data_IF_436250812008
#
_entry.id   IF_436250812008
#
_cell.length_a   1.000
_cell.length_b   1.000
_cell.length_c   1.000
_cell.angle_alpha   90.00
_cell.angle_beta   90.00
_cell.angle_gamma   90.00
#
_symmetry.space_group_name_H-M   'P 1'
#
loop_
_entity.id
_entity.type
_entity.pdbx_description
1 polymer ?
#
# COMPACT_ATOMS: atom_id res chain seq x y z
N UNK A 1 -3.54 -17.41 4.07
CA UNK A 1 -3.24 -16.90 2.47
C UNK A 1 -1.70 -16.97 3.24
N UNK A 2 -0.79 -17.51 2.08
CA UNK A 2 0.79 -17.57 2.08
C UNK A 2 1.77 -16.45 1.61
N UNK A 3 2.41 -16.23 2.77
CA UNK A 3 2.83 -14.71 2.37
C UNK A 3 4.15 -15.20 2.17
N UNK A 4 4.80 -14.43 0.97
CA UNK A 4 6.24 -14.70 0.91
C UNK A 4 7.41 -13.91 1.58
N UNK A 5 6.52 -12.20 2.24
CA UNK A 5 7.14 -11.36 3.11
C UNK A 5 6.17 -11.08 4.04
N UNK A 6 5.93 -11.55 5.30
CA UNK A 6 5.03 -11.54 6.67
C UNK A 6 5.70 -9.77 7.37
N UNK A 7 4.32 -10.02 7.68
CA UNK A 7 4.70 -8.41 8.38
C UNK A 7 5.28 -8.01 9.46
N UNK A 8 6.26 -9.10 9.74
CA UNK A 8 7.34 -8.80 10.80
C UNK A 8 8.72 -8.27 10.16
N UNK A 9 8.79 -8.93 8.27
CA UNK A 9 9.59 -8.75 7.83
C UNK A 9 9.44 -7.78 6.77
N UNK A 10 8.20 -7.60 6.59
CA UNK A 10 7.55 -6.04 6.54
C UNK A 10 7.98 -4.66 7.39
N UNK A 11 8.35 -4.65 8.75
CA UNK A 11 8.71 -3.67 9.37
C UNK A 11 10.37 -3.62 9.25
N UNK A 12 10.73 -4.57 8.95
CA UNK A 12 12.52 -3.77 8.83
C UNK A 12 13.17 -3.47 7.20
N UNK A 13 10.95 -3.31 6.24
CA UNK A 13 11.51 -2.84 5.14
C UNK A 13 11.09 -1.12 5.21
N UNK A 14 9.83 -0.91 5.38
CA UNK A 14 8.89 0.16 5.70
C UNK A 14 8.97 1.13 7.31
N UNK A 15 9.13 2.06 7.24
CA UNK A 15 8.89 2.31 8.53
C UNK A 15 7.95 2.52 9.75
N UNK A 16 6.83 2.55 8.83
CA UNK A 16 5.54 2.57 9.40
C UNK A 16 5.27 1.80 10.47
N UNK A 17 4.23 1.86 11.40
CA UNK A 17 4.37 1.29 12.68
C UNK A 17 2.49 1.08 13.06
N UNK A 18 2.47 -0.14 14.10
CA UNK A 18 0.86 -0.14 14.23
C UNK A 18 0.71 1.13 14.93
N UNK A 19 -0.36 2.42 15.03
CA UNK A 19 -1.71 1.65 14.50
C UNK A 19 -1.78 2.14 12.57
N UNK A 20 -0.79 2.47 11.96
CA UNK A 20 -0.28 3.18 10.33
C UNK A 20 0.20 2.08 9.62
N UNK A 21 0.56 0.80 10.02
CA UNK A 21 0.85 -0.19 8.70
C UNK A 21 -0.13 -1.11 8.82
N UNK A 22 -0.33 -0.70 7.38
CA UNK A 22 -1.75 -1.20 6.49
C UNK A 22 -1.94 -2.67 6.01
N UNK A 23 -0.50 -3.47 6.00
CA UNK A 23 -0.16 -4.71 5.29
C UNK A 23 -0.09 -5.70 5.86
N UNK A 24 -0.72 -7.00 5.80
CA UNK A 24 -0.06 -8.11 6.80
C UNK A 24 0.77 -8.78 5.72
N UNK A 25 0.86 -8.75 4.67
CA UNK A 25 2.01 -9.45 4.02
C UNK A 25 1.73 -9.50 2.57
N UNK A 26 3.28 -10.19 1.64
CA UNK A 26 3.22 -9.75 0.21
C UNK A 26 2.90 -11.29 -0.14
N UNK A 27 2.12 -11.46 -0.94
CA UNK A 27 2.01 -12.50 -1.68
C UNK A 27 2.96 -12.91 -2.92
N UNK A 28 2.90 -11.78 -3.64
CA UNK A 28 4.08 -11.82 -4.97
C UNK A 28 4.66 -10.58 -5.27
N UNK A 29 5.78 -10.52 -5.50
CA UNK A 29 6.86 -9.47 -6.00
C UNK A 29 7.91 -9.50 -6.99
N UNK A 30 7.75 -9.14 -7.86
CA UNK A 30 8.25 -8.71 -9.52
C UNK A 30 9.73 -7.43 -9.34
N UNK A 31 10.55 -7.77 -8.78
CA UNK A 31 11.74 -7.23 -8.58
C UNK A 31 11.77 -5.75 -9.83
N UNK A 32 11.61 -4.21 -9.36
CA UNK A 32 11.19 -3.40 -10.21
C UNK A 32 9.98 -3.17 -11.63
N UNK A 33 9.00 -4.38 -11.02
CA UNK A 33 8.10 -4.56 -11.60
C UNK A 33 6.61 -4.17 -10.66
N UNK A 34 6.34 -5.14 -10.36
CA UNK A 34 5.24 -5.45 -9.58
C UNK A 34 5.38 -5.59 -8.18
N UNK A 35 3.86 -5.46 -7.30
CA UNK A 35 3.86 -6.68 -5.99
C UNK A 35 2.32 -6.75 -6.29
N UNK A 36 2.13 -7.43 -5.04
CA UNK A 36 0.91 -7.85 -4.35
C UNK A 36 0.89 -8.02 -3.26
N UNK A 37 -0.12 -7.12 -2.18
CA UNK A 37 0.17 -6.63 -0.83
C UNK A 37 -1.61 -7.51 -0.37
N UNK A 38 -0.94 -7.82 0.67
CA UNK A 38 -2.49 -8.09 1.43
C UNK A 38 -2.54 -7.48 2.45
N UNK A 39 -4.21 -7.05 3.10
CA UNK A 39 -4.71 -6.77 4.57
C UNK A 39 -6.09 -7.28 4.73
N UNK A 40 -6.30 -8.12 5.46
CA UNK A 40 -7.59 -8.61 6.13
C UNK A 40 -7.82 -6.95 7.43
N UNK A 41 -9.61 -6.78 6.57
CA UNK A 41 -9.97 -5.51 7.49
C UNK A 41 -11.07 -6.31 8.84
N UNK A 42 -10.44 -5.52 9.76
CA UNK A 42 -11.09 -6.33 11.20
C UNK A 42 -12.15 -4.94 11.32
N UNK A 43 -12.82 -5.28 12.63
CA UNK A 43 -13.97 -4.80 12.57
C UNK A 43 -13.10 -3.51 13.61
N UNK A 44 -12.69 -4.57 14.73
CA UNK A 44 -11.78 -3.74 15.31
C UNK A 44 -10.66 -2.68 14.78
N UNK A 45 -10.38 -2.42 13.89
CA UNK A 45 -9.13 -1.58 13.59
C UNK A 45 -9.86 0.16 14.11
N UNK A 46 -8.95 0.45 14.43
CA UNK A 46 -9.10 2.03 15.55
C UNK A 46 -9.94 3.10 14.61
N UNK A 47 -9.34 2.84 13.14
CA UNK A 47 -9.88 4.16 12.11
C UNK A 47 -11.64 3.84 11.79
N UNK A 48 -12.38 2.36 12.20
CA UNK A 48 -13.10 2.29 11.14
C UNK A 48 -14.28 2.46 12.54
N UNK A 49 -14.30 3.12 14.01
CA UNK A 49 -14.62 3.53 14.97
C UNK A 49 -15.26 5.20 14.78
N UNK A 50 -14.86 6.00 14.26
CA UNK A 50 -15.38 7.24 13.85
C UNK A 50 -16.05 7.29 12.14
N UNK A 51 -15.50 5.76 11.63
CA UNK A 51 -15.63 6.24 9.98
C UNK A 51 -16.62 5.08 9.36
N UNK A 52 -17.59 4.76 9.55
CA UNK A 52 -18.30 5.51 10.45
C UNK A 52 -19.38 4.86 11.81
N UNK A 53 -19.58 5.15 12.90
CA UNK A 53 -19.86 4.41 13.76
C UNK A 53 -20.92 3.26 13.57
N UNK A 54 -22.21 3.54 12.73
CA UNK A 54 -23.55 2.69 12.22
C UNK A 54 -22.81 2.22 10.68
N UNK A 55 -22.07 2.67 10.33
CA UNK A 55 -21.67 1.73 9.34
C UNK A 55 -20.14 1.67 8.77
N UNK A 56 -19.20 0.92 9.18
CA UNK A 56 -18.07 1.38 9.19
C UNK A 56 -17.47 0.71 7.63
N UNK A 57 -16.86 1.63 7.00
CA UNK A 57 -15.94 1.37 6.05
C UNK A 57 -14.86 1.42 6.15
N UNK A 58 -13.88 1.68 5.26
CA UNK A 58 -12.31 1.82 5.17
C UNK A 58 -12.58 3.50 4.28
N UNK A 59 -11.42 4.11 5.10
CA UNK A 59 -11.17 5.44 4.83
C UNK A 59 -10.71 5.28 3.34
N UNK A 60 -10.95 5.53 2.36
CA UNK A 60 -10.44 6.21 0.89
C UNK A 60 -8.63 6.90 1.18
N UNK A 61 -9.13 7.57 1.76
CA UNK A 61 -7.35 7.76 2.16
C UNK A 61 -6.28 6.74 2.87
N UNK A 62 -7.03 6.12 3.18
CA UNK A 62 -6.35 5.15 4.13
C UNK A 62 -5.98 3.52 3.38
N UNK A 63 -6.80 3.59 1.80
CA UNK A 63 -6.87 2.47 1.06
C UNK A 63 -5.32 3.17 0.28
N UNK A 64 -5.75 4.35 -0.41
CA UNK A 64 -4.46 5.22 -0.85
C UNK A 64 -3.09 4.76 0.00
N UNK A 65 -3.51 5.19 1.24
CA UNK A 65 -1.84 4.88 1.76
C UNK A 65 -1.38 3.90 1.85
N UNK A 66 -2.26 2.46 2.09
CA UNK A 66 -2.19 1.48 2.10
C UNK A 66 -1.46 1.13 0.77
N UNK A 67 -1.64 1.11 -0.53
CA UNK A 67 -1.25 1.04 -2.02
C UNK A 67 0.10 1.79 -1.73
N UNK A 68 0.49 2.59 -1.09
CA UNK A 68 1.60 3.62 -1.21
C UNK A 68 2.36 2.77 -0.18
N UNK A 69 2.20 2.13 0.56
CA UNK A 69 3.01 1.15 1.50
C UNK A 69 3.62 -0.11 0.74
N UNK A 70 2.52 -0.80 -0.07
CA UNK A 70 2.96 -1.49 -0.82
C UNK A 70 3.79 -0.90 -2.19
N UNK A 71 3.61 -0.21 -2.35
CA UNK A 71 4.55 0.33 -3.71
C UNK A 71 6.04 0.65 -2.69
N UNK A 72 6.12 0.95 -1.82
CA UNK A 72 7.00 1.26 -1.13
C UNK A 72 7.82 0.00 -0.81
N UNK A 73 7.37 -0.88 -0.10
CA UNK A 73 7.92 -2.35 -0.26
C UNK A 73 8.31 -2.62 -1.69
N UNK A 74 7.76 -2.28 -2.74
CA UNK A 74 8.36 -2.65 -4.21
C UNK A 74 9.95 -1.85 -4.43
N UNK A 75 10.01 -0.59 -4.08
CA UNK A 75 10.82 -0.19 -3.96
C UNK A 75 11.93 -0.48 -3.46
N UNK A 76 11.77 -0.44 -1.90
CA UNK A 76 12.92 -0.93 -1.42
C UNK A 76 13.56 -2.43 -1.65
N UNK A 77 12.58 -3.36 -1.95
CA UNK A 77 12.94 -4.56 -2.55
C UNK A 77 13.78 -4.48 -3.97
N UNK A 78 13.67 -3.46 -4.45
CA UNK A 78 14.07 -3.53 -6.03
C UNK A 78 15.36 -2.29 -5.70
N UNK A 79 15.53 -1.96 -4.44
CA UNK A 79 17.12 -1.12 -4.48
C UNK A 79 18.00 -2.58 -4.14
N UNK A 80 19.40 -2.52 -4.82
CA UNK A 80 20.46 -2.89 -5.09
C UNK A 80 21.39 -2.38 -3.98
N UNK A 81 21.41 -1.65 -3.23
CA UNK A 81 22.29 -0.82 -1.90
C UNK A 81 21.39 -0.84 -0.97
N UNK A 82 21.29 -2.24 0.18
CA UNK A 82 20.62 -2.10 0.82
C UNK A 82 21.32 -1.33 2.41
N UNK A 83 22.33 -0.55 2.05
CA UNK A 83 22.87 0.36 2.74
C UNK A 83 22.40 1.69 2.90
N UNK A 84 21.72 2.21 1.35
CA UNK A 84 21.53 3.18 1.13
C UNK A 84 19.60 3.02 1.85
N UNK A 85 19.23 3.61 3.08
CA UNK A 85 18.13 3.15 3.50
C UNK A 85 17.41 5.30 3.28
N UNK A 86 16.06 5.27 2.97
CA UNK A 86 15.24 6.20 2.97
C UNK A 86 14.38 6.17 2.89
N UNK A 87 13.28 7.11 3.30
CA UNK A 87 12.01 7.17 3.73
C UNK A 87 11.40 7.59 2.50
N UNK A 88 10.55 7.19 2.12
CA UNK A 88 9.58 7.22 0.48
C UNK A 88 8.48 8.28 0.91
N UNK A 89 8.08 9.26 0.91
CA UNK A 89 6.76 10.26 0.84
C UNK A 89 6.34 10.43 -0.75
N UNK A 90 4.62 10.44 -0.18
CA UNK A 90 4.10 10.38 -1.35
C UNK A 90 3.52 11.94 -1.80
N UNK A 91 3.88 12.25 -2.91
CA UNK A 91 3.88 13.30 -3.21
C UNK A 91 3.08 13.81 -4.13
N UNK A 92 2.25 12.71 -5.20
CA UNK A 92 1.26 13.01 -5.79
C UNK A 92 -0.15 12.11 -6.07
N UNK A 93 -1.38 12.10 -6.03
CA UNK A 93 -2.05 11.37 -6.12
C UNK A 93 -2.70 12.26 -7.64
N UNK A 94 -3.19 10.70 -8.76
CA UNK A 94 -3.74 11.63 -9.76
C UNK A 94 -4.72 10.20 -10.04
N UNK A 95 -5.89 10.74 -10.73
CA UNK A 95 -6.66 10.18 -11.49
C UNK A 95 -7.57 8.62 -10.42
N UNK A 96 -7.41 9.44 -8.91
CA UNK A 96 -7.85 8.41 -7.83
C UNK A 96 -9.52 8.53 -7.77
N UNK A 97 -10.08 6.95 -7.80
CA UNK A 97 -11.34 6.04 -8.38
C UNK A 97 -11.91 5.65 -7.06
N UNK A 98 -12.72 6.07 -6.43
CA UNK A 98 -13.42 4.74 -5.37
C UNK A 98 -14.51 4.15 -5.71
N UNK A 99 -14.31 3.26 -6.19
CA UNK A 99 -15.76 2.84 -6.97
C UNK A 99 -16.39 2.02 -6.27
N UNK A 100 -16.00 1.58 -4.85
CA UNK A 100 -17.13 0.84 -3.83
C UNK A 100 -16.81 0.61 -2.82
N UNK A 101 -17.49 1.21 -1.52
CA UNK A 101 -17.14 1.33 -0.47
C UNK A 101 -16.25 -0.42 0.45
N UNK A 102 -15.38 -0.91 0.77
CA UNK A 102 -14.99 -1.94 1.34
C UNK A 102 -15.44 -2.27 3.35
N UNK A 103 -15.97 -2.69 2.87
CA UNK A 103 -16.40 -3.28 4.67
C UNK A 103 -15.97 -4.06 5.09
N UNK A 104 -15.73 -4.18 6.72
CA UNK A 104 -15.37 -4.95 7.58
C UNK A 104 -15.58 -6.74 7.50
N UNK A 105 -14.07 -7.22 7.92
CA UNK A 105 -14.21 -8.82 7.44
C UNK A 105 -13.91 -8.50 6.00
N UNK A 106 -13.56 -7.93 5.17
CA UNK A 106 -12.64 -8.02 4.08
C UNK A 106 -11.36 -8.24 3.60
N UNK A 107 -11.08 -8.95 2.98
CA UNK A 107 -9.84 -9.66 2.43
C UNK A 107 -9.24 -8.52 1.03
N UNK A 108 -8.66 -7.37 1.55
CA UNK A 108 -8.33 -6.35 0.20
C UNK A 108 -6.57 -6.85 -0.04
N UNK A 109 -6.71 -7.29 -1.67
CA UNK A 109 -5.40 -7.17 -2.25
C UNK A 109 -4.98 -5.95 -2.63
N UNK A 110 -3.89 -5.42 -2.74
CA UNK A 110 -3.42 -4.29 -3.31
C UNK A 110 -2.41 -4.58 -4.10
N UNK A 111 -2.36 -3.79 -5.16
CA UNK A 111 -1.89 -4.22 -6.39
C UNK A 111 -0.94 -2.76 -6.96
N UNK A 112 0.39 -3.18 -7.01
CA UNK A 112 0.90 -1.95 -7.32
C UNK A 112 1.87 -2.27 -8.28
N UNK A 113 2.28 -1.11 -9.61
CA UNK A 113 2.85 -1.42 -11.17
C UNK A 113 4.20 -0.11 -11.18
N UNK A 114 5.04 -0.46 -11.43
CA UNK A 114 5.93 0.80 -11.48
C UNK A 114 5.40 1.23 -13.06
N UNK A 115 5.09 2.68 -13.42
CA UNK A 115 4.90 2.76 -14.67
C UNK A 115 6.33 3.92 -15.04
N UNK A 116 6.80 4.89 -13.97
CA UNK A 116 7.65 5.34 -14.78
C UNK A 116 8.79 5.27 -13.03
N UNK A 117 9.81 5.23 -13.46
CA UNK A 117 10.74 5.23 -12.61
C UNK A 117 12.16 5.94 -12.68
N UNK A 118 12.92 6.81 -12.50
CA UNK A 118 13.49 7.86 -12.54
C UNK A 118 14.69 7.80 -11.06
N UNK A 119 15.46 8.17 -11.22
CA UNK A 119 16.82 8.39 -9.70
C UNK A 119 16.30 8.97 -8.52
N UNK A 120 14.80 10.22 -9.02
CA UNK A 120 14.27 10.95 -8.23
C UNK A 120 13.05 10.54 -7.36
N UNK A 121 12.28 10.11 -8.61
CA UNK A 121 10.37 9.19 -7.65
C UNK A 121 10.45 8.25 -8.89
N UNK A 122 9.39 7.87 -8.38
CA UNK A 122 8.56 6.58 -8.27
C UNK A 122 7.18 7.08 -9.19
N UNK A 123 6.46 6.10 -9.97
CA UNK A 123 5.27 6.44 -10.06
C UNK A 123 4.33 5.07 -10.57
N UNK A 124 3.43 4.59 -9.78
CA UNK A 124 3.11 3.31 -9.90
C UNK A 124 1.28 3.63 -10.52
N UNK A 125 0.79 2.62 -11.06
CA UNK A 125 -0.50 2.18 -10.84
C UNK A 125 -0.88 1.40 -10.08
N UNK A 126 -1.68 1.48 -9.08
CA UNK A 126 -1.97 0.97 -8.47
C UNK A 126 -3.43 0.56 -8.15
N UNK A 127 -4.17 -0.42 -7.56
CA UNK A 127 -5.71 -1.04 -7.19
C UNK A 127 -5.52 -1.55 -5.92
N UNK A 128 -7.35 -1.53 -5.13
CA UNK A 128 -7.34 -2.65 -4.33
C UNK A 128 -8.41 -2.96 -4.79
N UNK A 129 -8.71 -4.16 -4.69
CA UNK A 129 -9.45 -5.39 -4.73
C UNK A 129 -10.27 -6.06 -3.66
N UNK A 130 -11.03 -6.44 -3.61
CA UNK A 130 -12.20 -7.54 -2.86
C UNK A 130 -12.96 -8.39 -3.78
N UNK A 131 -12.71 -9.59 -3.33
CA UNK A 131 -13.41 -10.53 -4.08
C UNK A 131 -13.57 -10.52 -5.34
N UNK A 132 -12.11 -10.13 -6.00
CA UNK A 132 -11.79 -10.04 -7.61
C UNK A 132 -12.19 -8.46 -8.07
N UNK A 133 -12.93 -7.88 -7.37
CA UNK A 133 -13.83 -6.85 -7.92
C UNK A 133 -12.95 -5.59 -7.82
N UNK A 134 -12.31 -4.46 -8.33
CA UNK A 134 -11.94 -2.92 -7.97
C UNK A 134 -12.48 -2.22 -7.39
N UNK A 135 -12.12 -1.94 -5.94
CA UNK A 135 -12.66 -1.11 -5.03
C UNK A 135 -12.16 0.44 -5.49
N UNK A 136 -10.96 0.51 -5.35
CA UNK A 136 -10.44 1.69 -5.79
C UNK A 136 -9.00 1.68 -6.89
N UNK A 137 -8.73 2.63 -7.59
CA UNK A 137 -7.59 2.88 -8.25
C UNK A 137 -6.73 3.92 -7.99
N UNK A 138 -5.99 4.22 -8.52
CA UNK A 138 -4.84 5.56 -8.64
C UNK A 138 -3.61 5.48 -9.17
N UNK A 139 -3.21 6.51 -9.51
CA UNK A 139 -2.11 6.94 -9.96
C UNK A 139 -0.85 7.37 -8.94
N UNK A 140 0.07 6.75 -8.06
CA UNK A 140 0.39 7.46 -6.75
C UNK A 140 2.06 7.69 -7.17
N UNK A 141 2.86 9.08 -7.26
CA UNK A 141 4.37 9.03 -7.40
C UNK A 141 4.90 8.90 -6.09
N UNK A 142 6.12 8.68 -5.79
CA UNK A 142 6.40 8.33 -4.23
C UNK A 142 8.24 9.32 -4.48
N UNK A 143 8.96 9.90 -3.99
CA UNK A 143 10.23 10.56 -3.69
C UNK A 143 10.98 10.27 -2.77
N UNK A 144 11.64 10.21 -2.54
CA UNK A 144 12.97 9.97 -1.24
C UNK A 144 12.86 11.19 -0.34
N UNK A 145 12.72 11.35 0.56
CA UNK A 145 12.85 12.50 1.76
C UNK A 145 13.33 13.09 1.51
N UNK A 146 15.15 12.99 1.08
CA UNK A 146 16.01 13.88 0.64
C UNK A 146 16.48 14.58 -0.70
N UNK A 147 15.01 14.42 -1.56
CA UNK A 147 15.00 15.16 -2.83
C UNK A 147 13.46 15.70 -2.68
N UNK A 148 13.12 16.31 -1.56
CA UNK A 148 12.02 16.88 -1.30
C UNK A 148 12.47 18.46 -1.12
#
# INVERSE_FOLDING_TARGET
MKYIIDQEEIKTIIPHRDPFLFLDGITQLEVNKSITAHKKLYKNEIFLQGHFPELPVMPGVLIIESMAQAAGVLIHKSNDDPSNKFILFLTSIEESKFRRPIYPEADIIFYAEIIKAKRNFFKFHCTAKVDNQIMSESILTQVPGKHL
#
